data_IF_852468163438
#
_entry.id   IF_852468163438
#
_cell.length_a   1.000
_cell.length_b   1.000
_cell.length_c   1.000
_cell.angle_alpha   90.00
_cell.angle_beta   90.00
_cell.angle_gamma   90.00
#
_symmetry.space_group_name_H-M   'P 1'
#
loop_
_entity.id
_entity.type
_entity.pdbx_description
1 polymer ?
#
# COMPACT_ATOMS: atom_id res chain seq x y z
N UNK A 1 -59.23 24.95 -34.46
CA UNK A 1 -59.25 23.46 -33.85
C UNK A 1 -57.60 22.64 -34.29
N UNK A 2 -57.49 22.92 -35.52
CA UNK A 2 -56.67 22.04 -36.30
C UNK A 2 -55.15 22.65 -36.43
N UNK A 3 -54.82 24.08 -36.45
CA UNK A 3 -54.22 25.00 -36.24
C UNK A 3 -53.22 24.74 -34.90
N UNK A 4 -54.60 24.69 -33.68
CA UNK A 4 -53.99 24.84 -32.27
C UNK A 4 -52.81 23.34 -31.90
N UNK A 5 -53.66 22.29 -32.50
CA UNK A 5 -53.42 20.94 -32.54
C UNK A 5 -51.68 20.68 -32.96
N UNK A 6 -51.62 21.19 -34.29
CA UNK A 6 -50.41 21.41 -34.40
C UNK A 6 -49.15 21.99 -34.14
N UNK A 7 -49.46 23.59 -33.32
CA UNK A 7 -48.84 24.16 -32.42
C UNK A 7 -48.60 23.67 -31.28
N UNK A 8 -49.35 22.52 -30.70
CA UNK A 8 -49.43 22.17 -29.21
C UNK A 8 -48.63 21.05 -29.50
N UNK A 9 -48.58 19.95 -30.63
CA UNK A 9 -47.38 19.03 -31.18
C UNK A 9 -46.17 19.18 -31.22
N UNK A 10 -46.04 20.42 -31.94
CA UNK A 10 -44.75 21.09 -31.96
C UNK A 10 -44.10 21.55 -30.77
N UNK A 11 -44.77 21.78 -29.90
CA UNK A 11 -44.38 22.34 -28.18
C UNK A 11 -43.67 21.23 -27.83
N UNK A 12 -44.81 19.87 -27.46
CA UNK A 12 -44.67 18.72 -26.95
C UNK A 12 -43.30 18.41 -27.43
N UNK A 13 -42.77 18.00 -28.46
CA UNK A 13 -41.65 17.96 -29.89
C UNK A 13 -40.85 18.33 -29.49
N UNK A 14 -40.51 19.87 -28.89
CA UNK A 14 -39.48 20.54 -28.56
C UNK A 14 -39.48 19.83 -27.19
N UNK A 15 -40.39 19.71 -26.40
CA UNK A 15 -39.82 19.81 -25.16
C UNK A 15 -39.15 18.18 -24.70
N UNK A 16 -39.52 17.57 -25.75
CA UNK A 16 -39.21 16.46 -25.57
C UNK A 16 -37.80 15.92 -25.96
N UNK A 17 -37.71 16.84 -26.67
CA UNK A 17 -36.03 17.27 -27.55
C UNK A 17 -35.45 17.64 -26.40
N UNK A 18 -36.03 18.47 -26.12
CA UNK A 18 -34.89 19.33 -24.77
C UNK A 18 -34.97 18.25 -23.69
N UNK A 19 -35.43 17.49 -23.20
CA UNK A 19 -35.73 16.32 -21.90
C UNK A 19 -34.44 15.27 -22.65
N UNK A 20 -34.60 14.80 -23.55
CA UNK A 20 -33.61 14.10 -24.27
C UNK A 20 -32.46 14.47 -24.89
N UNK A 21 -31.60 15.32 -24.69
CA UNK A 21 -30.80 16.52 -24.88
C UNK A 21 -30.15 16.25 -23.44
N UNK A 22 -30.79 17.17 -22.20
CA UNK A 22 -30.60 17.15 -20.85
C UNK A 22 -29.92 15.36 -20.12
N UNK A 23 -30.74 14.50 -20.57
CA UNK A 23 -30.47 13.16 -20.18
C UNK A 23 -29.10 12.96 -20.77
N UNK A 24 -28.74 12.74 -22.05
CA UNK A 24 -27.96 12.54 -22.72
C UNK A 24 -26.57 13.48 -22.32
N UNK A 25 -27.00 14.52 -21.83
CA UNK A 25 -26.07 15.62 -21.46
C UNK A 25 -25.03 15.42 -19.95
N UNK A 26 -26.56 14.86 -19.07
CA UNK A 26 -26.30 14.64 -17.44
C UNK A 26 -25.27 13.37 -17.73
N UNK A 27 -25.26 12.36 -18.50
CA UNK A 27 -25.43 11.00 -18.61
C UNK A 27 -23.68 10.99 -19.02
N UNK A 28 -23.46 11.70 -20.00
CA UNK A 28 -22.13 12.32 -20.39
C UNK A 28 -21.03 13.00 -19.69
N UNK A 29 -21.33 13.77 -18.68
CA UNK A 29 -20.64 14.63 -18.02
C UNK A 29 -20.71 13.94 -16.50
N UNK A 30 -21.38 12.75 -15.97
CA UNK A 30 -21.28 11.63 -15.29
C UNK A 30 -20.09 10.61 -15.73
N UNK A 31 -20.63 9.66 -16.53
CA UNK A 31 -19.05 9.59 -17.37
C UNK A 31 -17.92 9.69 -17.55
N UNK A 32 -17.55 11.25 -17.80
CA UNK A 32 -16.26 11.84 -17.78
C UNK A 32 -16.22 12.04 -16.17
N UNK A 33 -16.86 12.35 -15.50
CA UNK A 33 -16.39 12.56 -13.94
C UNK A 33 -15.87 11.68 -13.79
N UNK A 34 -16.65 10.27 -13.42
CA UNK A 34 -16.14 9.18 -13.23
C UNK A 34 -14.42 8.76 -13.33
N UNK A 35 -14.69 9.05 -15.05
CA UNK A 35 -13.51 8.49 -15.92
C UNK A 35 -12.31 9.78 -15.56
N UNK A 36 -12.48 10.76 -15.02
CA UNK A 36 -11.67 11.61 -14.84
C UNK A 36 -10.88 11.36 -13.02
N UNK A 37 -11.74 11.15 -12.60
CA UNK A 37 -11.45 10.78 -11.14
C UNK A 37 -10.38 9.52 -11.37
N UNK A 38 -11.21 8.06 -12.07
CA UNK A 38 -10.20 7.27 -11.80
C UNK A 38 -8.48 7.56 -12.71
N UNK A 39 -8.69 8.52 -13.67
CA UNK A 39 -8.03 8.52 -13.99
C UNK A 39 -6.75 9.37 -12.97
N UNK A 40 -7.09 10.17 -12.42
CA UNK A 40 -6.36 10.95 -11.52
C UNK A 40 -5.74 10.07 -10.19
N UNK A 41 -6.70 9.00 -10.00
CA UNK A 41 -6.36 8.58 -8.89
C UNK A 41 -5.34 7.35 -9.06
N UNK A 42 -5.33 6.86 -10.76
CA UNK A 42 -3.95 6.29 -10.97
C UNK A 42 -3.01 7.04 -11.44
N UNK A 43 -3.40 8.20 -11.49
CA UNK A 43 -2.10 9.45 -12.05
C UNK A 43 -1.36 9.94 -10.64
N UNK A 44 -1.97 9.91 -9.86
CA UNK A 44 -1.33 10.17 -8.27
C UNK A 44 -1.02 8.79 -7.49
N UNK A 45 -1.28 7.40 -7.73
CA UNK A 45 -0.58 6.63 -7.23
C UNK A 45 0.82 5.84 -8.22
N UNK A 46 0.64 6.15 -9.64
CA UNK A 46 1.74 6.40 -9.93
C UNK A 46 2.62 7.24 -10.09
N UNK A 47 2.15 8.40 -9.70
CA UNK A 47 3.83 9.56 -9.25
C UNK A 47 3.77 9.74 -7.79
N UNK A 48 2.61 8.88 -6.72
CA UNK A 48 3.67 8.21 -5.69
C UNK A 48 5.02 7.30 -5.46
N UNK A 49 4.67 6.42 -6.39
CA UNK A 49 5.48 5.20 -6.51
C UNK A 49 6.80 6.20 -7.17
N UNK A 50 6.73 6.63 -8.09
CA UNK A 50 7.65 7.28 -9.04
C UNK A 50 8.44 8.46 -8.25
N UNK A 51 8.35 8.86 -7.24
CA UNK A 51 8.60 9.69 -5.88
C UNK A 51 9.41 9.17 -4.93
N UNK A 52 8.90 7.54 -4.76
CA UNK A 52 9.59 6.93 -3.63
C UNK A 52 10.66 5.82 -4.61
N UNK A 53 10.54 5.54 -6.10
CA UNK A 53 11.64 4.90 -6.67
C UNK A 53 12.50 5.89 -6.62
N UNK A 54 12.64 7.29 -6.69
CA UNK A 54 13.37 8.56 -6.94
C UNK A 54 14.50 9.01 -5.57
N UNK A 55 13.66 8.20 -4.26
CA UNK A 55 14.11 8.48 -3.06
C UNK A 55 15.01 7.06 -2.68
N UNK A 56 14.36 6.23 -3.42
CA UNK A 56 15.20 4.60 -3.29
C UNK A 56 16.66 4.63 -4.05
N UNK A 57 16.96 6.04 -5.29
CA UNK A 57 18.08 6.15 -6.00
C UNK A 57 19.57 6.16 -5.18
N UNK A 58 18.73 7.31 -3.99
CA UNK A 58 19.68 7.76 -3.03
C UNK A 58 20.15 6.65 -1.88
N UNK A 59 19.28 4.94 -1.85
CA UNK A 59 19.38 5.01 -0.71
C UNK A 59 20.45 3.65 -0.81
N UNK A 60 21.51 3.05 0.34
CA UNK A 60 22.28 2.17 0.02
C UNK A 60 21.75 1.11 -1.04
N UNK A 61 22.61 0.44 -1.27
CA UNK A 61 22.34 -1.07 -2.43
C UNK A 61 21.40 -1.91 -1.85
N UNK A 62 21.67 -2.45 -0.28
CA UNK A 62 21.05 -2.98 0.19
C UNK A 62 19.24 -2.81 0.81
N UNK A 63 19.54 -1.59 0.67
CA UNK A 63 17.41 -0.81 1.06
C UNK A 63 17.30 -1.09 -0.46
N UNK A 64 18.18 -0.44 -1.56
CA UNK A 64 17.38 -0.83 -3.11
C UNK A 64 16.98 -2.12 -3.66
N UNK A 65 18.19 -3.21 -2.91
CA UNK A 65 17.89 -4.67 -3.07
C UNK A 65 16.41 -5.22 -2.21
N UNK A 66 16.52 -5.00 -1.21
CA UNK A 66 15.10 -5.23 -0.40
C UNK A 66 14.17 -4.55 -0.64
N UNK A 67 14.00 -3.43 -1.60
CA UNK A 67 12.67 -3.23 -1.81
C UNK A 67 12.36 -3.75 -3.39
N UNK A 68 13.05 -3.93 -4.28
CA UNK A 68 12.96 -4.82 -5.25
C UNK A 68 12.17 -6.23 -4.69
N UNK A 69 13.03 -6.76 -3.78
CA UNK A 69 12.44 -7.82 -3.02
C UNK A 69 11.04 -8.06 -2.08
N UNK A 70 10.98 -6.63 -1.67
CA UNK A 70 9.46 -6.60 -1.32
C UNK A 70 8.29 -6.55 -2.13
N UNK A 71 8.35 -5.41 -3.56
CA UNK A 71 7.98 -6.32 -4.44
C UNK A 71 7.45 -6.97 -4.98
N UNK A 72 8.51 -7.85 -5.57
CA UNK A 72 8.63 -9.43 -5.44
C UNK A 72 7.48 -10.51 -4.66
N UNK A 73 7.96 -10.29 -3.49
CA UNK A 73 6.98 -10.78 -2.58
C UNK A 73 5.31 -10.42 -2.72
N UNK A 74 5.29 -9.51 -2.37
CA UNK A 74 3.92 -8.78 -2.75
C UNK A 74 3.22 -9.40 -3.74
N UNK A 75 4.01 -9.32 -4.87
CA UNK A 75 3.53 -9.82 -6.39
C UNK A 75 3.37 -11.59 -6.33
N UNK A 76 4.50 -12.01 -5.30
CA UNK A 76 4.27 -13.52 -5.46
C UNK A 76 3.19 -13.95 -4.21
N UNK A 77 2.88 -13.00 -3.25
CA UNK A 77 1.84 -13.33 -2.11
C UNK A 77 0.32 -13.30 -2.88
N UNK A 78 0.19 -12.40 -3.97
CA UNK A 78 -1.09 -11.86 -4.60
C UNK A 78 -1.21 -13.18 -5.37
N UNK A 79 -0.67 -14.25 -6.06
CA UNK A 79 -0.99 -15.43 -6.63
C UNK A 79 -1.03 -16.16 -6.18
N UNK A 80 -0.99 -16.21 -4.10
CA UNK A 80 -1.23 -17.31 -3.53
C UNK A 80 -2.70 -17.80 -3.49
N UNK A 81 -3.72 -18.60 -2.88
CA UNK A 81 -4.61 -19.41 -2.46
C UNK A 81 -5.11 -18.03 -1.40
N UNK A 82 -6.25 -17.54 -1.22
CA UNK A 82 -7.10 -16.61 -0.30
C UNK A 82 -6.38 -16.89 1.22
N UNK A 83 -6.48 -18.47 1.58
CA UNK A 83 -6.19 -18.42 3.40
C UNK A 83 -4.51 -18.24 3.06
N UNK A 84 -3.83 -18.04 2.39
CA UNK A 84 -1.92 -18.26 2.52
C UNK A 84 -1.68 -16.27 2.26
N UNK A 85 -2.63 -15.95 1.51
CA UNK A 85 -3.20 -14.15 1.38
C UNK A 85 -3.17 -14.16 3.06
N UNK A 86 -4.13 -14.44 3.76
CA UNK A 86 -4.38 -14.27 4.90
C UNK A 86 -3.80 -14.63 6.08
N UNK A 87 -2.75 -15.16 6.55
CA UNK A 87 -1.72 -15.62 6.89
C UNK A 87 -0.30 -14.48 6.58
N UNK A 88 -0.12 -14.33 5.27
CA UNK A 88 0.88 -13.42 5.06
C UNK A 88 0.57 -12.23 5.42
N UNK A 89 -0.48 -11.71 5.48
CA UNK A 89 -0.92 -10.18 5.02
C UNK A 89 -0.57 -9.33 6.74
N UNK A 90 -0.04 -10.29 7.62
CA UNK A 90 0.45 -9.48 9.12
C UNK A 90 2.24 -9.28 8.75
N UNK A 91 2.75 -10.04 7.83
CA UNK A 91 3.76 -10.25 7.62
C UNK A 91 4.13 -8.83 6.61
N UNK A 92 3.28 -8.77 5.32
CA UNK A 92 3.63 -8.15 4.38
C UNK A 92 3.16 -6.75 5.04
N UNK A 93 1.97 -6.41 5.91
CA UNK A 93 2.33 -5.37 6.46
C UNK A 93 3.55 -4.58 7.47
N UNK A 94 4.08 -5.55 7.99
CA UNK A 94 4.80 -5.61 9.46
C UNK A 94 6.00 -5.11 8.02
N UNK A 95 6.41 -5.91 7.08
CA UNK A 95 7.52 -5.49 6.49
C UNK A 95 7.73 -4.22 5.62
N UNK A 96 6.46 -3.82 5.07
CA UNK A 96 6.09 -2.23 4.80
C UNK A 96 6.06 -1.04 6.01
N UNK A 97 5.49 -1.28 7.04
CA UNK A 97 6.27 -0.72 7.70
C UNK A 97 7.07 -0.25 8.45
N UNK A 98 8.26 -1.59 8.23
CA UNK A 98 9.95 -1.07 8.69
C UNK A 98 10.65 -0.36 7.15
N UNK A 99 9.82 -0.71 6.28
CA UNK A 99 10.80 0.10 4.99
C UNK A 99 10.14 1.68 5.55
N UNK A 100 8.72 1.19 5.42
CA UNK A 100 8.61 3.13 5.72
C UNK A 100 9.36 3.89 6.84
N UNK A 101 9.50 2.89 7.97
CA UNK A 101 10.27 3.96 8.92
C UNK A 101 11.56 4.64 8.77
N UNK A 102 12.15 3.66 7.93
CA UNK A 102 13.74 3.18 7.59
C UNK A 102 14.58 3.94 6.35
N UNK A 103 13.10 4.08 5.49
CA UNK A 103 13.55 4.71 4.20
C UNK A 103 14.31 5.98 3.76
N UNK A 104 13.70 7.19 4.96
CA UNK A 104 14.70 8.06 5.10
C UNK A 104 15.50 8.31 5.88
N UNK A 105 15.59 7.40 7.17
CA UNK A 105 16.72 7.54 8.20
C UNK A 105 17.65 6.32 8.24
N UNK A 106 18.88 6.57 7.23
CA UNK A 106 20.40 5.54 7.30
C UNK A 106 20.84 4.56 9.11
N UNK A 107 20.89 5.52 9.60
CA UNK A 107 20.91 5.45 11.37
C UNK A 107 20.11 4.17 11.67
N UNK A 108 18.76 4.30 11.18
CA UNK A 108 17.48 3.21 11.32
C UNK A 108 17.82 1.91 10.77
N UNK A 109 17.61 2.60 9.25
CA UNK A 109 17.97 1.30 8.74
C UNK A 109 19.14 0.57 8.72
N UNK A 110 20.47 1.30 9.29
CA UNK A 110 21.21 0.30 10.00
C UNK A 110 21.27 -0.73 11.33
N UNK A 111 20.40 0.02 11.72
CA UNK A 111 20.37 -0.97 13.29
C UNK A 111 19.03 -2.16 13.04
N UNK A 112 18.53 -1.99 11.79
CA UNK A 112 17.99 -3.19 10.90
C UNK A 112 18.25 -3.86 10.11
N UNK A 113 19.54 -3.31 10.18
CA UNK A 113 20.31 -4.19 8.72
C UNK A 113 20.22 -5.55 8.70
N UNK A 114 20.62 -6.03 9.73
CA UNK A 114 19.83 -8.19 9.69
C UNK A 114 18.71 -8.35 8.95
N UNK A 115 17.79 -7.26 9.48
CA UNK A 115 16.21 -7.37 8.67
C UNK A 115 16.61 -7.66 7.38
N UNK A 116 17.33 -6.42 6.66
CA UNK A 116 17.51 -6.45 4.99
C UNK A 116 18.40 -7.60 4.39
N UNK A 117 19.46 -7.48 5.39
CA UNK A 117 20.71 -9.01 4.81
C UNK A 117 20.19 -10.31 4.58
N UNK A 118 19.46 -10.16 5.79
CA UNK A 118 19.01 -12.04 6.29
C UNK A 118 17.11 -12.41 6.53
N UNK A 119 16.50 -11.69 7.23
CA UNK A 119 15.40 -11.93 7.69
C UNK A 119 14.24 -11.83 6.30
N UNK A 120 14.39 -10.65 5.40
CA UNK A 120 13.29 -10.43 4.57
C UNK A 120 14.27 -11.67 2.85
N UNK A 121 15.10 -11.59 2.71
CA UNK A 121 15.76 -12.42 1.94
C UNK A 121 15.28 -13.89 2.28
N UNK A 122 15.04 -14.36 3.68
CA UNK A 122 14.38 -16.07 4.01
C UNK A 122 12.68 -15.90 3.45
N UNK A 123 12.33 -14.45 4.25
CA UNK A 123 10.92 -14.82 3.46
C UNK A 123 10.61 -14.62 2.23
N UNK A 124 11.38 -14.08 1.62
CA UNK A 124 11.04 -13.70 0.01
C UNK A 124 11.39 -15.38 0.00
N UNK A 125 12.22 -16.04 0.02
CA UNK A 125 12.50 -17.14 -0.39
C UNK A 125 11.49 -18.08 0.33
N UNK A 126 10.98 -18.02 1.48
CA UNK A 126 9.48 -18.77 1.85
C UNK A 126 8.58 -18.70 1.22
N UNK A 127 7.96 -17.15 0.41
CA UNK A 127 7.05 -16.86 -0.06
C UNK A 127 7.31 -17.64 -1.35
N UNK A 128 8.13 -17.78 -2.12
CA UNK A 128 8.78 -18.25 -3.49
C UNK A 128 7.99 -19.42 -3.24
N UNK A 129 9.01 -20.30 -2.22
CA UNK A 129 8.33 -21.54 -2.05
C UNK A 129 7.13 -22.07 -1.61
N UNK A 130 6.73 -21.37 -1.37
CA UNK A 130 5.31 -21.57 -1.02
C UNK A 130 4.18 -21.19 -2.20
N UNK A 131 4.13 -20.39 -2.80
CA UNK A 131 3.85 -20.47 -4.37
C UNK A 131 4.04 -21.30 -5.40
N UNK A 132 5.10 -21.84 -5.32
CA UNK A 132 5.68 -23.64 -6.36
C UNK A 132 5.03 -24.23 -5.97
N UNK A 133 4.98 -24.39 -4.51
CA UNK A 133 4.30 -25.65 -3.82
C UNK A 133 3.20 -25.69 -2.91
N UNK A 134 2.41 -24.99 -2.59
CA UNK A 134 1.49 -24.92 -1.65
C UNK A 134 -0.03 -25.86 -2.45
N UNK A 135 -0.01 -26.24 -3.60
CA UNK A 135 -0.88 -27.05 -3.84
C UNK A 135 -0.48 -28.72 -3.61
N UNK A 136 0.89 -29.12 -3.00
CA UNK A 136 1.36 -30.08 -3.38
C UNK A 136 1.20 -30.54 -1.51
N UNK A 137 1.46 -29.26 -0.57
CA UNK A 137 1.81 -29.43 0.66
C UNK A 137 0.71 -30.41 1.15
N UNK A 138 1.64 -31.41 2.21
CA UNK A 138 0.87 -32.45 2.82
C UNK A 138 0.47 -31.33 4.05
N UNK A 139 -0.21 -31.89 5.00
CA UNK A 139 -0.73 -31.73 6.65
C UNK A 139 0.62 -30.92 7.09
N UNK A 140 1.33 -32.09 7.20
CA UNK A 140 2.86 -31.72 7.93
C UNK A 140 3.58 -30.35 7.64
N UNK A 141 3.35 -30.72 6.47
CA UNK A 141 4.12 -29.25 5.79
C UNK A 141 3.55 -27.91 6.00
N UNK A 142 1.98 -28.14 5.71
CA UNK A 142 1.22 -26.82 6.24
C UNK A 142 1.77 -26.45 7.69
N UNK A 143 1.19 -27.39 8.30
CA UNK A 143 2.32 -27.17 9.67
C UNK A 143 3.06 -26.34 10.40
N UNK A 144 4.29 -27.11 9.17
CA UNK A 144 5.46 -26.04 9.27
C UNK A 144 5.97 -25.07 8.52
N UNK A 145 4.66 -24.63 7.31
CA UNK A 145 4.69 -23.31 7.00
C UNK A 145 4.45 -22.52 7.79
N UNK A 146 3.04 -22.77 8.50
CA UNK A 146 2.36 -21.66 9.29
C UNK A 146 3.28 -21.44 10.87
N UNK A 147 4.12 -22.17 11.48
CA UNK A 147 5.33 -22.83 12.44
C UNK A 147 6.71 -21.63 11.83
N UNK A 148 6.52 -21.03 10.83
CA UNK A 148 7.62 -20.56 9.96
C UNK A 148 6.82 -19.27 9.64
N UNK A 149 6.18 -18.91 9.82
CA UNK A 149 5.14 -17.37 9.99
C UNK A 149 5.34 -16.69 10.53
N UNK A 150 5.41 -17.43 12.03
CA UNK A 150 4.75 -17.12 13.03
C UNK A 150 6.31 -16.57 13.90
N UNK A 151 7.68 -17.22 13.00
CA UNK A 151 8.33 -17.29 13.50
C UNK A 151 9.02 -15.99 12.54
N UNK A 152 8.74 -15.85 11.38
CA UNK A 152 9.15 -14.43 10.58
C UNK A 152 8.29 -13.54 11.26
N UNK A 153 6.91 -13.71 12.13
CA UNK A 153 5.71 -12.50 12.51
C UNK A 153 7.08 -11.86 14.06
N UNK A 154 7.36 -12.74 14.99
CA UNK A 154 7.93 -12.71 15.95
C UNK A 154 9.42 -12.03 15.70
N UNK A 155 10.48 -11.99 14.35
CA UNK A 155 11.38 -11.60 13.84
C UNK A 155 11.03 -10.04 13.84
N UNK A 156 9.87 -10.22 12.47
CA UNK A 156 9.35 -8.23 12.52
C UNK A 156 9.09 -7.61 13.46
N UNK A 157 8.26 -8.36 13.78
CA UNK A 157 7.84 -7.37 15.96
C UNK A 157 9.58 -6.77 16.45
N UNK A 158 10.60 -7.71 16.43
CA UNK A 158 11.12 -7.24 17.17
C UNK A 158 12.43 -6.53 16.16
N UNK A 159 12.51 -5.95 14.88
CA UNK A 159 12.48 -5.24 14.36
C UNK A 159 12.07 -4.06 14.21
N UNK A 160 10.65 -3.75 14.71
CA UNK A 160 9.55 -2.77 14.30
C UNK A 160 9.70 -2.31 15.95
N UNK A 161 9.71 -3.20 16.80
CA UNK A 161 10.69 -2.74 18.21
C UNK A 161 11.61 -1.63 18.48
N UNK A 162 12.74 -2.18 17.69
CA UNK A 162 14.09 -1.32 17.96
C UNK A 162 13.54 -0.06 17.32
N UNK A 163 12.94 -0.36 16.12
CA UNK A 163 13.46 1.29 15.32
C UNK A 163 12.19 2.43 15.81
N UNK A 164 11.28 1.84 16.95
CA UNK A 164 10.04 2.32 17.23
C UNK A 164 10.45 3.47 18.81
N UNK A 165 11.32 2.85 19.31
CA UNK A 165 12.22 2.78 20.40
C UNK A 165 13.18 3.88 20.52
N UNK A 166 13.49 4.20 18.90
CA UNK A 166 14.17 5.28 18.89
C UNK A 166 13.78 6.65 18.30
N UNK A 167 12.57 6.60 18.18
CA UNK A 167 11.45 7.41 18.33
C UNK A 167 10.87 7.88 19.59
N UNK A 168 11.03 7.27 20.75
CA UNK A 168 10.45 7.74 22.12
C UNK A 168 11.73 8.97 22.87
N UNK A 169 12.76 8.27 22.61
CA UNK A 169 14.03 9.04 23.02
C UNK A 169 13.68 10.45 22.73
N UNK A 170 13.82 10.94 21.01
CA UNK A 170 13.65 12.12 20.56
C UNK A 170 12.08 12.92 21.29
N UNK A 171 11.43 12.09 21.76
CA UNK A 171 9.90 12.89 22.69
C UNK A 171 10.39 13.19 24.05
N UNK A 172 11.13 12.22 24.62
CA UNK A 172 11.43 12.36 25.90
C UNK A 172 12.49 13.54 26.14
N UNK A 173 13.39 13.39 25.67
CA UNK A 173 14.78 15.08 25.59
C UNK A 173 13.72 16.32 24.97
N UNK A 174 12.95 15.88 23.84
CA UNK A 174 12.20 17.43 23.84
C UNK A 174 11.36 17.57 24.61
N UNK A 175 10.85 16.90 25.47
CA UNK A 175 10.01 17.34 26.81
C UNK A 175 10.81 17.62 28.05
N UNK A 176 12.05 17.01 28.10
CA UNK A 176 12.49 17.67 29.54
C UNK A 176 13.52 18.89 28.79
N UNK A 177 13.88 19.43 27.47
CA UNK A 177 14.14 20.57 26.97
C UNK A 177 13.24 21.65 27.68
N UNK A 178 11.55 21.09 27.39
CA UNK A 178 10.50 21.89 27.14
C UNK A 178 10.05 22.39 28.95
N UNK A 179 10.52 21.33 29.58
CA UNK A 179 10.31 21.37 31.32
C UNK A 179 11.51 22.20 31.78
N UNK A 180 12.54 22.28 31.35
CA UNK A 180 13.49 23.09 32.06
C UNK A 180 13.32 24.38 31.50
N UNK A 181 12.55 24.61 29.71
CA UNK A 181 12.20 26.03 29.78
C UNK A 181 11.28 26.69 30.60
N UNK A 182 10.36 25.90 30.68
CA UNK A 182 9.20 26.25 31.53
C UNK A 182 8.70 26.49 33.07
N UNK A 183 10.63 25.40 33.74
CA UNK A 183 10.60 26.01 35.00
C UNK A 183 11.67 27.35 35.19
N UNK A 184 12.01 27.67 33.93
CA UNK A 184 12.82 29.26 34.15
C UNK A 184 12.45 30.09 33.62
N UNK A 185 10.76 30.38 33.88
CA UNK A 185 10.00 31.42 33.22
C UNK A 185 9.25 31.47 34.45
#
# INVERSE_FOLDING_TARGET
MLRLTLILMVIIGLLILLGAGYLAYRKVRKSIGDAWDKGTEIANEQQQRWKQREQLKSQPDYIQKAFKRSEQVESDTQLLPEDWQSSLAPLNTAMQKIFTITIGDEKRADKVRSFYNTSLPAYASFVAKLRSDHAHLDEQEKTKAVENIDVFEADFERYLGQIQQARRFDFDVLMDVIKVRLKNR
#
